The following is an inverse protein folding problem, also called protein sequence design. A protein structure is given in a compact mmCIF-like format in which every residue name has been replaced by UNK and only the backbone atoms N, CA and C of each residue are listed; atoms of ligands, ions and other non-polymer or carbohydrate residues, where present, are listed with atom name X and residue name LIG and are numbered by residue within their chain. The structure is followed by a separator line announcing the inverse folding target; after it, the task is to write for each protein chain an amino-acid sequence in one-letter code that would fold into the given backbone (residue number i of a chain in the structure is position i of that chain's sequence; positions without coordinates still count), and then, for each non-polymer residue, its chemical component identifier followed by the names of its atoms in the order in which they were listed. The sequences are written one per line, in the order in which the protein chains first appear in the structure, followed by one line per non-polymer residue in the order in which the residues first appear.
data_IF_509365774899
#
_entry.id   IF_509365774899
#
_cell.length_a   1.000
_cell.length_b   1.000
_cell.length_c   1.000
_cell.angle_alpha   90.00
_cell.angle_beta   90.00
_cell.angle_gamma   90.00
#
_symmetry.space_group_name_H-M   'P 1'
#
loop_
_entity.id
_entity.type
_entity.pdbx_description
1 polymer ?
#
# COMPACT_ATOMS: atom_id res chain seq x y z
N UNK A 1 -22.66 1.31 4.26
CA UNK A 1 -23.07 2.79 4.23
C UNK A 1 -22.77 3.10 5.89
N UNK A 2 -21.99 3.65 6.08
CA UNK A 2 -21.47 4.80 7.43
C UNK A 2 -20.67 5.82 6.47
N UNK A 3 -21.34 6.69 5.99
CA UNK A 3 -20.80 7.98 5.41
C UNK A 3 -20.76 9.15 7.16
N UNK A 4 -19.44 9.19 7.25
CA UNK A 4 -19.05 9.61 8.04
C UNK A 4 -18.76 11.26 7.68
N UNK A 5 -19.54 11.68 7.56
CA UNK A 5 -19.46 13.37 6.73
C UNK A 5 -18.31 14.09 7.88
N UNK A 6 -17.01 14.43 7.12
CA UNK A 6 -15.80 15.16 8.06
C UNK A 6 -16.63 16.65 7.73
N UNK A 7 -17.23 16.97 8.99
CA UNK A 7 -17.59 18.49 9.59
C UNK A 7 -16.66 18.95 9.29
N UNK A 8 -16.41 19.80 8.02
CA UNK A 8 -15.86 20.90 7.59
C UNK A 8 -15.38 22.41 8.10
N UNK A 9 -15.43 22.26 9.46
CA UNK A 9 -14.85 23.54 10.42
C UNK A 9 -13.52 23.28 11.35
N UNK A 10 -12.62 24.46 10.88
CA UNK A 10 -11.51 24.48 11.79
C UNK A 10 -10.64 23.46 11.86
N UNK A 11 -10.27 22.68 11.00
CA UNK A 11 -8.69 21.94 11.09
C UNK A 11 -7.68 22.82 10.48
N UNK A 12 -7.21 23.44 11.45
CA UNK A 12 -6.15 23.67 11.20
C UNK A 12 -4.78 23.12 11.14
N UNK A 13 -4.23 23.06 9.99
CA UNK A 13 -3.14 22.19 9.01
C UNK A 13 -2.31 23.14 8.67
N UNK A 14 -1.05 22.63 9.43
CA UNK A 14 0.32 23.62 9.26
C UNK A 14 1.17 22.91 7.69
N UNK A 15 0.85 23.97 6.99
CA UNK A 15 1.51 23.62 5.06
C UNK A 15 3.36 23.80 5.51
N UNK A 16 3.26 24.49 6.32
CA UNK A 16 4.72 24.87 6.04
C UNK A 16 5.80 25.57 7.96
N UNK A 17 6.32 24.84 8.59
CA UNK A 17 7.46 25.15 9.09
C UNK A 17 8.71 25.70 9.09
N UNK A 18 9.05 26.73 9.41
CA UNK A 18 10.49 27.34 9.06
C UNK A 18 11.30 27.15 10.21
N UNK A 19 12.79 27.01 10.51
CA UNK A 19 13.69 26.32 11.33
C UNK A 19 13.40 27.40 12.60
N UNK A 20 12.69 28.63 12.15
CA UNK A 20 12.06 29.79 13.44
C UNK A 20 10.57 29.33 14.17
N UNK A 21 10.00 28.66 13.35
CA UNK A 21 8.34 28.53 13.83
C UNK A 21 7.28 29.29 13.59
N UNK A 22 7.47 30.37 12.63
CA UNK A 22 6.47 31.55 12.50
C UNK A 22 5.35 31.58 11.82
N UNK A 23 5.47 30.44 10.71
CA UNK A 23 4.42 30.70 9.35
C UNK A 23 3.05 29.92 9.49
N UNK A 24 1.95 30.11 10.68
CA UNK A 24 0.82 29.49 11.05
C UNK A 24 -0.12 30.07 9.84
N UNK A 25 -0.83 29.07 9.20
CA UNK A 25 -2.21 29.87 8.35
C UNK A 25 -2.94 28.73 8.68
N UNK A 26 -4.02 28.95 9.05
CA UNK A 26 -5.00 27.92 8.55
C UNK A 26 -5.65 27.32 7.49
N UNK A 27 -6.26 26.31 6.90
CA UNK A 27 -6.30 25.99 5.87
C UNK A 27 -7.33 24.85 5.64
N UNK A 28 -8.09 24.89 4.40
CA UNK A 28 -9.37 23.94 3.96
C UNK A 28 -8.47 22.59 3.81
N UNK A 29 -8.74 21.58 3.78
CA UNK A 29 -9.03 20.54 3.71
C UNK A 29 -10.00 19.45 3.23
N UNK A 30 -10.26 19.34 2.17
CA UNK A 30 -11.72 18.85 1.17
C UNK A 30 -11.21 17.71 0.29
N UNK A 31 -11.48 17.10 0.16
CA UNK A 31 -11.28 15.98 -1.15
C UNK A 31 -10.22 15.39 -1.16
N UNK A 32 -9.54 15.14 -0.40
CA UNK A 32 -8.20 14.76 0.07
C UNK A 32 -7.32 15.46 -0.12
N UNK A 33 -7.29 16.78 -0.56
CA UNK A 33 -6.43 18.00 -0.68
C UNK A 33 -6.55 19.13 -0.02
N UNK A 34 -5.70 20.37 0.07
CA UNK A 34 -5.45 21.22 0.59
C UNK A 34 -6.00 22.62 -0.27
N UNK A 35 -6.82 23.28 0.27
CA UNK A 35 -7.74 24.16 -0.78
C UNK A 35 -7.38 25.50 0.45
N UNK A 36 -6.55 26.72 -0.51
CA UNK A 36 -6.09 28.47 -0.25
C UNK A 36 -6.44 29.22 -1.03
N UNK A 37 -6.88 30.20 -0.30
CA UNK A 37 -7.43 31.72 -1.12
C UNK A 37 -5.98 32.16 -1.13
N UNK A 38 -6.31 32.78 -2.37
CA UNK A 38 -5.23 33.68 -2.89
C UNK A 38 -4.84 34.88 -1.66
N UNK A 39 -5.55 35.41 -0.83
CA UNK A 39 -4.94 35.58 0.32
C UNK A 39 -3.83 35.24 1.27
N UNK A 40 -4.61 33.76 1.63
CA UNK A 40 -3.58 32.54 2.06
C UNK A 40 -2.32 32.56 1.56
N UNK A 41 -2.37 32.06 0.21
CA UNK A 41 -1.38 32.67 -0.84
C UNK A 41 -0.53 33.54 -0.73
N UNK A 42 -1.05 34.65 -0.99
CA UNK A 42 -0.30 36.08 -0.76
C UNK A 42 0.43 35.98 0.85
N UNK A 43 0.26 35.27 1.88
CA UNK A 43 0.79 35.73 3.11
C UNK A 43 1.59 34.29 2.85
N UNK A 44 1.41 32.92 2.61
CA UNK A 44 2.59 31.76 2.40
C UNK A 44 3.90 31.56 1.77
N UNK A 45 3.88 32.92 0.69
CA UNK A 45 4.67 33.32 -0.19
C UNK A 45 5.11 34.43 -0.43
N UNK A 46 4.68 35.35 1.13
CA UNK A 46 5.33 36.47 1.22
C UNK A 46 5.38 37.30 0.04
N UNK A 47 4.10 37.62 -0.78
CA UNK A 47 4.10 38.13 -2.23
C UNK A 47 2.75 38.77 -2.15
N UNK A 48 2.64 39.92 -3.21
CA UNK A 48 1.55 40.42 -3.23
C UNK A 48 0.36 39.28 -3.96
N UNK A 49 -0.90 39.97 -3.40
CA UNK A 49 -1.73 39.19 -4.32
C UNK A 49 -1.95 39.12 -5.45
N UNK A 50 -1.63 40.78 -6.20
CA UNK A 50 -1.67 40.65 -7.80
C UNK A 50 -0.44 39.69 -8.60
N UNK A 51 0.86 39.85 -7.69
CA UNK A 51 1.85 38.79 -7.80
C UNK A 51 1.34 37.13 -8.01
N UNK A 52 0.69 36.95 -6.89
CA UNK A 52 0.15 34.92 -6.80
C UNK A 52 -1.23 35.16 -7.90
N UNK A 53 -1.59 36.00 -8.61
CA UNK A 53 -3.33 36.20 -9.17
C UNK A 53 -2.29 36.07 -10.67
N UNK A 54 -1.48 36.59 -11.03
CA UNK A 54 -0.60 36.38 -12.25
C UNK A 54 -0.10 35.62 -12.40
N UNK A 55 0.87 34.67 -11.56
CA UNK A 55 1.62 33.22 -11.48
C UNK A 55 -0.02 32.38 -11.86
N UNK A 56 -1.24 32.63 -11.20
CA UNK A 56 -2.08 31.57 -11.10
C UNK A 56 -3.09 31.71 -12.63
N UNK A 57 -2.56 32.88 -13.17
CA UNK A 57 -3.31 33.07 -14.51
C UNK A 57 -2.25 32.62 -15.81
N UNK A 58 -1.39 32.79 -15.40
CA UNK A 58 0.17 32.24 -16.67
C UNK A 58 0.16 30.12 -16.76
N UNK A 59 -0.51 30.05 -15.28
CA UNK A 59 -0.50 28.28 -15.01
C UNK A 59 -1.81 28.33 -16.10
N UNK A 60 -2.72 28.79 -16.25
CA UNK A 60 -4.00 28.17 -16.77
C UNK A 60 -3.77 28.54 -18.02
N UNK A 61 -3.14 30.13 -18.42
CA UNK A 61 -2.89 30.26 -19.94
C UNK A 61 -1.99 29.33 -20.68
N UNK A 62 -0.89 28.65 -19.94
CA UNK A 62 0.15 27.69 -20.64
C UNK A 62 -0.35 26.16 -20.84
N UNK A 63 -1.41 26.08 -20.01
CA UNK A 63 -2.15 24.99 -20.05
C UNK A 63 -1.51 24.19 -18.68
N UNK A 64 -0.85 24.39 -18.09
CA UNK A 64 -0.45 23.26 -17.06
C UNK A 64 -1.26 22.83 -16.41
N UNK A 65 -2.72 23.79 -15.59
CA UNK A 65 -3.73 22.91 -15.03
C UNK A 65 -4.91 23.46 -15.45
N UNK A 66 -5.82 22.74 -15.13
CA UNK A 66 -7.11 23.09 -15.86
C UNK A 66 -8.13 23.51 -14.70
N UNK A 67 -8.49 24.69 -14.34
CA UNK A 67 -9.10 25.83 -13.68
C UNK A 67 -10.24 25.03 -13.15
N UNK A 68 -11.32 24.15 -13.75
CA UNK A 68 -12.30 23.04 -13.76
C UNK A 68 -12.23 22.21 -12.40
N UNK A 69 -10.91 21.85 -12.36
CA UNK A 69 -10.20 20.93 -11.37
C UNK A 69 -9.75 21.22 -10.27
N UNK A 70 -9.41 22.56 -10.14
CA UNK A 70 -8.74 22.79 -8.90
C UNK A 70 -8.55 24.07 -8.75
N UNK A 71 -9.89 24.97 -9.17
CA UNK A 71 -10.69 26.08 -8.10
C UNK A 71 -12.05 25.90 -7.67
N UNK A 72 -11.96 25.87 -6.49
CA UNK A 72 -14.03 26.07 -5.83
C UNK A 72 -14.38 27.45 -5.89
N UNK A 73 -14.95 26.99 -5.18
CA UNK A 73 -15.60 28.63 -4.80
C UNK A 73 -16.59 27.58 -2.85
N UNK A 74 -16.15 28.92 -1.83
CA UNK A 74 -16.72 28.44 -0.72
C UNK A 74 -17.17 29.81 -0.40
N UNK A 75 -18.03 30.10 0.42
CA UNK A 75 -19.00 30.77 1.43
C UNK A 75 -18.21 31.02 2.59
N UNK A 76 -17.61 32.64 2.31
CA UNK A 76 -16.86 33.61 3.80
C UNK A 76 -17.50 34.35 3.73
N UNK A 77 -18.03 34.17 5.54
CA UNK A 77 -18.91 35.16 5.68
C UNK A 77 -17.44 36.54 6.11
N UNK A 78 -17.62 37.51 5.84
CA UNK A 78 -16.74 39.05 6.09
C UNK A 78 -17.36 39.35 7.47
N UNK A 79 -16.57 40.78 7.82
CA UNK A 79 -16.35 41.47 8.73
C UNK A 79 -17.55 42.30 8.90
N UNK A 80 -18.51 42.68 7.70
CA UNK A 80 -19.85 43.31 7.73
C UNK A 80 -21.02 42.22 7.71
N UNK A 81 -20.94 41.22 7.75
CA UNK A 81 -21.66 40.39 8.01
C UNK A 81 -22.20 39.35 6.92
N UNK A 82 -22.05 39.94 5.46
CA UNK A 82 -22.08 39.16 4.34
C UNK A 82 -21.61 38.20 4.14
N UNK A 83 -22.43 37.48 3.03
CA UNK A 83 -21.45 35.77 3.10
C UNK A 83 -21.05 36.36 1.11
N UNK A 84 -19.44 36.20 1.08
CA UNK A 84 -19.22 36.08 -0.05
C UNK A 84 -18.57 34.59 -0.88
N UNK A 85 -18.73 34.52 -1.63
CA UNK A 85 -18.38 33.37 -2.61
C UNK A 85 -16.90 33.54 -2.96
N UNK A 86 -15.86 33.62 -2.63
CA UNK A 86 -14.27 33.44 -2.56
C UNK A 86 -13.75 32.43 -3.17
N UNK A 87 -12.79 32.22 -4.29
CA UNK A 87 -12.21 31.69 -4.85
C UNK A 87 -11.21 30.87 -4.00
N UNK A 88 -10.73 29.67 -4.34
CA UNK A 88 -9.68 29.07 -3.36
C UNK A 88 -9.42 27.94 -4.41
N UNK A 89 -7.80 27.69 -4.54
CA UNK A 89 -7.09 26.49 -5.51
C UNK A 89 -5.93 25.41 -4.37
N UNK A 90 -6.52 24.44 -5.01
CA UNK A 90 -5.87 23.37 -4.61
C UNK A 90 -4.20 23.16 -4.63
N UNK A 91 -4.32 22.01 -3.87
CA UNK A 91 -2.58 21.88 -3.39
C UNK A 91 -1.72 21.82 -4.74
N UNK A 92 -2.34 21.38 -6.44
CA UNK A 92 -1.43 21.30 -7.61
C UNK A 92 -1.36 22.92 -7.51
N UNK A 93 -2.38 24.10 -7.94
CA UNK A 93 -2.12 25.37 -7.95
C UNK A 93 -1.24 26.11 -6.73
N UNK A 94 -0.85 25.79 -5.70
CA UNK A 94 -0.10 26.07 -4.60
C UNK A 94 1.27 25.82 -4.78
N UNK A 95 1.36 24.50 -5.24
CA UNK A 95 2.54 23.88 -5.14
C UNK A 95 3.41 24.81 -6.66
N UNK A 96 2.65 24.69 -7.67
CA UNK A 96 2.85 25.07 -9.06
C UNK A 96 3.73 26.68 -8.40
N UNK A 97 2.52 27.78 -7.94
CA UNK A 97 2.84 29.00 -7.37
C UNK A 97 3.78 29.20 -6.93
N UNK A 98 4.12 28.11 -5.76
CA UNK A 98 5.36 27.72 -4.69
C UNK A 98 6.89 27.57 -5.51
N UNK A 99 6.32 27.04 -6.73
CA UNK A 99 7.87 26.99 -7.92
C UNK A 99 8.12 28.34 -8.41
N UNK A 100 6.92 28.88 -9.22
CA UNK A 100 7.22 30.07 -9.72
C UNK A 100 7.16 31.30 -8.97
N UNK A 101 7.12 31.34 -7.60
CA UNK A 101 6.98 32.66 -6.57
C UNK A 101 8.74 32.62 -6.60
N UNK A 102 9.30 34.05 -7.03
CA UNK A 102 10.67 34.48 -6.25
C UNK A 102 10.58 35.62 -4.99
N UNK A 103 10.70 34.67 -3.89
CA UNK A 103 10.55 34.96 -2.60
C UNK A 103 11.42 34.36 -1.35
N UNK A 104 12.06 34.76 -0.78
CA UNK A 104 12.53 33.85 0.71
C UNK A 104 11.26 32.44 1.15
N UNK A 105 10.01 32.95 1.11
CA UNK A 105 9.24 31.77 1.59
C UNK A 105 9.22 31.06 0.49
N UNK A 106 9.37 31.49 -0.52
CA UNK A 106 9.02 30.80 -2.05
C UNK A 106 10.43 29.81 -2.23
N UNK A 107 11.63 30.45 -2.12
CA UNK A 107 12.66 29.44 -1.79
C UNK A 107 12.76 28.61 -0.50
N UNK A 108 12.52 28.77 0.21
CA UNK A 108 12.59 27.85 1.45
C UNK A 108 11.22 26.89 1.52
N UNK A 109 10.17 27.13 0.66
CA UNK A 109 8.97 26.27 0.26
C UNK A 109 9.92 25.35 -0.93
N UNK A 110 10.60 25.88 -1.94
CA UNK A 110 10.91 24.88 -2.62
C UNK A 110 12.27 23.92 -2.08
N UNK A 111 13.11 24.47 -1.27
CA UNK A 111 14.15 23.43 -0.27
C UNK A 111 13.26 22.73 0.31
N UNK A 112 12.13 22.57 1.16
CA UNK A 112 11.65 21.49 1.74
C UNK A 112 10.46 20.74 0.87
N UNK A 113 10.35 21.42 -0.46
CA UNK A 113 9.73 19.85 -0.85
C UNK A 113 10.57 18.92 -1.93
N UNK A 114 11.99 19.48 -2.31
CA UNK A 114 13.41 18.94 -2.54
C UNK A 114 13.48 18.21 -1.57
N UNK A 115 13.46 18.77 -0.29
CA UNK A 115 14.13 17.72 0.70
C UNK A 115 12.87 16.35 0.87
N UNK A 116 11.53 16.25 1.16
CA UNK A 116 10.74 15.73 0.78
C UNK A 116 10.70 14.55 -0.33
N UNK A 117 10.76 15.54 -1.38
CA UNK A 117 10.96 14.42 -2.25
C UNK A 117 12.24 13.54 -2.64
N UNK A 118 13.47 14.34 -2.20
CA UNK A 118 14.79 13.38 -2.29
C UNK A 118 14.55 12.36 -1.08
N UNK A 119 13.74 12.41 -0.36
CA UNK A 119 13.46 11.18 1.07
C UNK A 119 12.82 10.42 0.12
N UNK A 120 11.79 10.79 -0.10
CA UNK A 120 10.95 9.49 -1.06
C UNK A 120 11.58 8.92 -1.91
N UNK A 121 12.65 9.65 -3.06
CA UNK A 121 13.33 8.73 -3.72
C UNK A 121 14.34 8.14 -3.40
N UNK A 122 14.44 8.33 -2.37
CA UNK A 122 15.96 7.65 -1.45
C UNK A 122 15.45 6.46 -0.41
N UNK A 123 14.15 6.57 0.37
CA UNK A 123 13.59 5.96 1.43
C UNK A 123 12.87 4.92 0.66
N UNK A 124 11.76 5.82 -0.58
CA UNK A 124 10.20 4.64 -0.97
C UNK A 124 9.02 5.51 0.26
N UNK A 125 9.77 6.26 1.01
CA UNK A 125 8.29 6.62 1.86
C UNK A 125 9.26 7.95 1.98
N UNK A 126 8.05 8.96 2.85
CA UNK A 126 7.96 10.45 3.58
C UNK A 126 6.65 9.91 5.13
N UNK A 127 7.30 10.68 5.85
CA UNK A 127 5.96 10.80 7.19
C UNK A 127 6.66 11.65 7.89
N UNK A 128 5.05 12.60 8.49
CA UNK A 128 5.42 13.16 9.39
C UNK A 128 5.25 13.03 10.74
N UNK A 129 6.52 12.51 11.27
CA UNK A 129 6.28 12.05 12.70
C UNK A 129 5.82 12.75 13.58
N UNK A 130 5.85 14.13 13.70
CA UNK A 130 5.01 14.74 14.72
C UNK A 130 3.82 14.85 15.11
N UNK A 131 3.46 15.01 13.10
CA UNK A 131 1.27 14.51 13.20
C UNK A 131 0.76 13.71 13.70
N UNK A 132 1.37 12.22 13.43
CA UNK A 132 1.07 10.87 14.32
C UNK A 132 1.33 10.88 15.73
N UNK A 133 2.46 11.57 16.34
CA UNK A 133 2.63 11.34 17.58
C UNK A 133 1.52 12.08 18.45
N UNK A 134 1.03 13.28 17.51
CA UNK A 134 -0.10 14.68 17.97
C UNK A 134 -1.21 13.56 18.09
N UNK A 135 -1.46 12.37 17.24
CA UNK A 135 -2.98 11.26 17.52
C UNK A 135 -3.92 11.82 16.55
N UNK A 136 -3.79 13.80 16.09
CA UNK A 136 -4.79 13.88 15.37
C UNK A 136 -5.07 13.64 13.57
N UNK A 137 -4.19 12.59 13.18
CA UNK A 137 -3.70 11.63 11.86
C UNK A 137 -4.17 10.05 12.37
N UNK A 138 -5.00 9.92 12.90
CA UNK A 138 -5.10 8.47 13.78
C UNK A 138 -5.58 7.53 12.38
N UNK A 139 -6.19 7.95 11.71
CA UNK A 139 -7.08 7.03 10.18
C UNK A 139 -5.91 6.90 9.69
N UNK A 140 -5.13 7.94 9.71
CA UNK A 140 -3.74 7.48 8.19
C UNK A 140 -2.94 6.93 8.98
N UNK A 141 -2.77 7.05 10.08
CA UNK A 141 -1.69 5.80 10.93
C UNK A 141 -2.10 4.53 10.84
N UNK A 142 -2.89 4.30 10.93
CA UNK A 142 -3.97 2.46 10.79
C UNK A 142 -3.77 2.39 8.97
N UNK A 143 -4.18 3.46 8.07
CA UNK A 143 -4.22 2.91 6.52
C UNK A 143 -2.59 2.99 6.60
N UNK A 144 -1.64 3.59 7.35
CA UNK A 144 0.03 3.06 6.99
C UNK A 144 0.40 1.48 7.98
N UNK A 145 -0.35 1.16 8.74
CA UNK A 145 -0.12 0.50 9.42
C UNK A 145 -0.94 -1.14 8.76
N UNK A 146 -1.63 -0.95 7.79
CA UNK A 146 -1.87 -1.61 6.89
C UNK A 146 -1.39 -1.86 5.91
N UNK A 147 -0.97 -1.04 5.17
CA UNK A 147 -0.15 -1.28 4.24
C UNK A 147 1.70 -1.75 4.45
N UNK A 148 1.69 -1.08 4.96
CA UNK A 148 3.03 -1.84 6.02
C UNK A 148 3.04 -3.36 6.15
N UNK A 149 1.74 -3.82 7.03
CA UNK A 149 1.15 -5.38 7.05
C UNK A 149 1.51 -5.77 5.76
N UNK A 150 0.57 -5.31 4.63
CA UNK A 150 0.36 -5.76 3.35
C UNK A 150 1.96 -6.20 2.47
N UNK A 151 2.76 -5.06 2.34
CA UNK A 151 4.33 -5.03 2.18
C UNK A 151 4.77 -5.84 3.20
N UNK A 152 4.63 -6.69 4.17
CA UNK A 152 5.31 -7.69 5.03
C UNK A 152 5.17 -9.28 4.78
N UNK A 153 3.75 -9.26 4.22
CA UNK A 153 3.35 -9.79 3.74
C UNK A 153 3.52 -10.36 1.93
N UNK A 154 4.03 -9.54 1.59
CA UNK A 154 4.88 -10.27 0.47
C UNK A 154 5.57 -11.02 0.60
N UNK A 155 5.41 -11.91 -0.04
CA UNK A 155 6.01 -13.44 0.16
C UNK A 155 7.77 -13.08 0.10
N UNK A 156 8.11 -12.38 -0.48
CA UNK A 156 9.99 -12.14 -0.68
C UNK A 156 9.97 -11.53 0.86
N UNK A 157 9.42 -10.18 1.34
CA UNK A 157 9.81 -10.08 2.59
C UNK A 157 9.79 -10.97 3.65
N UNK A 158 8.35 -11.56 3.71
CA UNK A 158 8.34 -12.50 4.43
C UNK A 158 9.84 -13.56 5.09
N UNK A 159 9.74 -14.29 3.63
CA UNK A 159 10.96 -15.52 3.93
C UNK A 159 12.03 -14.88 4.02
N UNK A 160 12.31 -13.58 3.34
CA UNK A 160 13.76 -12.80 4.05
C UNK A 160 14.23 -12.72 5.17
N UNK A 161 13.09 -11.86 5.96
CA UNK A 161 13.08 -11.57 7.11
C UNK A 161 13.10 -12.66 8.38
N UNK A 162 12.63 -14.10 7.82
CA UNK A 162 12.89 -15.10 8.83
C UNK A 162 13.91 -15.96 8.02
N UNK A 163 14.41 -16.12 6.89
CA UNK A 163 15.76 -16.26 6.78
C UNK A 163 17.11 -15.32 6.75
N UNK A 164 16.70 -13.95 7.69
CA UNK A 164 17.72 -13.07 8.53
C UNK A 164 17.81 -13.44 9.99
N UNK A 165 16.31 -13.52 10.36
CA UNK A 165 16.78 -14.10 11.70
C UNK A 165 17.28 -16.21 11.79
N UNK A 166 17.06 -16.25 11.14
CA UNK A 166 17.82 -17.93 10.56
C UNK A 166 19.47 -18.14 10.90
N UNK A 167 19.95 -16.94 9.75
CA UNK A 167 21.07 -16.79 9.75
C UNK A 167 21.75 -16.49 11.53
N UNK A 168 21.13 -15.85 12.10
CA UNK A 168 21.70 -15.32 13.83
C UNK A 168 21.77 -16.68 14.46
N UNK A 169 21.48 -17.95 14.07
CA UNK A 169 21.09 -18.83 14.88
C UNK A 169 23.05 -19.56 15.18
N UNK A 170 23.20 -20.21 16.08
CA UNK A 170 24.49 -20.53 16.28
C UNK A 170 24.71 -21.48 15.90
N UNK A 171 24.25 -22.43 15.20
CA UNK A 171 24.63 -24.03 14.26
C UNK A 171 23.55 -23.68 13.25
N UNK A 172 23.56 -22.06 12.69
CA UNK A 172 23.30 -22.17 11.16
C UNK A 172 24.05 -22.13 9.77
N UNK A 173 23.87 -23.47 9.05
CA UNK A 173 24.64 -23.86 7.89
C UNK A 173 23.86 -23.50 6.92
N UNK A 174 24.72 -22.68 5.36
CA UNK A 174 23.43 -22.81 4.32
C UNK A 174 23.24 -23.76 3.61
N UNK A 175 23.96 -24.51 3.30
CA UNK A 175 24.43 -25.64 2.66
C UNK A 175 23.86 -27.08 3.43
N UNK A 176 23.04 -26.88 4.49
CA UNK A 176 22.54 -27.73 5.23
C UNK A 176 20.93 -28.72 5.01
N UNK A 177 20.21 -29.48 4.80
CA UNK A 177 19.35 -30.01 4.41
C UNK A 177 18.50 -29.47 5.09
N UNK A 178 18.77 -29.48 6.79
CA UNK A 178 18.09 -29.30 7.52
C UNK A 178 17.43 -27.40 7.47
N UNK A 179 18.32 -26.60 6.69
CA UNK A 179 17.62 -25.08 6.17
C UNK A 179 16.39 -25.20 5.46
N UNK A 180 16.78 -26.28 4.45
CA UNK A 180 15.96 -26.34 3.23
C UNK A 180 14.23 -27.27 3.85
N UNK A 181 14.48 -28.48 4.67
CA UNK A 181 13.60 -29.15 5.25
C UNK A 181 12.21 -27.68 6.15
N UNK A 182 13.80 -26.96 7.12
CA UNK A 182 13.24 -25.86 8.09
C UNK A 182 12.15 -25.11 7.47
N UNK A 183 12.44 -24.18 6.12
CA UNK A 183 11.77 -23.77 5.90
C UNK A 183 10.43 -24.17 5.25
N UNK A 184 10.13 -25.51 5.14
CA UNK A 184 9.05 -26.16 4.34
C UNK A 184 8.03 -26.40 5.92
N UNK A 185 8.71 -26.78 6.72
CA UNK A 185 8.19 -26.65 7.90
C UNK A 185 7.65 -25.52 8.20
N UNK A 186 8.02 -24.43 8.62
CA UNK A 186 7.58 -22.93 9.06
C UNK A 186 6.24 -22.51 7.92
N UNK A 187 6.40 -22.74 6.59
CA UNK A 187 5.36 -21.81 5.86
C UNK A 187 3.88 -23.07 6.12
N UNK A 188 4.60 -24.54 5.76
CA UNK A 188 3.36 -25.07 6.01
C UNK A 188 2.97 -24.89 8.06
N UNK A 189 3.31 -25.25 8.86
CA UNK A 189 2.92 -24.88 10.29
C UNK A 189 2.14 -23.41 10.14
N UNK A 190 2.30 -21.91 9.70
CA UNK A 190 1.85 -21.16 9.19
C UNK A 190 0.60 -20.95 8.41
N UNK A 191 0.71 -21.90 6.97
CA UNK A 191 -0.16 -21.95 6.58
C UNK A 191 -1.84 -23.15 6.84
N UNK A 192 -1.08 -24.06 8.03
CA UNK A 192 -1.97 -24.58 8.56
C UNK A 192 -3.01 -24.01 9.64
N UNK A 193 -2.18 -22.96 10.28
CA UNK A 193 -3.08 -22.46 11.61
C UNK A 193 -4.01 -20.68 11.20
N UNK A 194 -3.51 -20.32 9.75
CA UNK A 194 -4.72 -19.57 9.10
C UNK A 194 -5.90 -20.63 8.56
N UNK A 195 -5.49 -22.01 8.01
CA UNK A 195 -6.24 -22.03 6.81
C UNK A 195 -6.74 -24.35 7.09
N UNK A 196 -6.44 -24.23 7.98
CA UNK A 196 -6.20 -26.04 8.29
C UNK A 196 -5.95 -26.62 7.11
N UNK A 197 -4.96 -26.13 6.51
CA UNK A 197 -4.56 -26.97 5.14
C UNK A 197 -3.24 -26.65 4.74
N UNK A 198 -2.02 -27.66 4.50
CA UNK A 198 -0.92 -27.35 3.64
C UNK A 198 -0.43 -26.93 2.64
N UNK A 199 0.90 -26.57 2.54
CA UNK A 199 0.54 -25.39 1.20
C UNK A 199 0.08 -26.04 -0.31
N UNK A 200 0.54 -27.65 0.34
CA UNK A 200 0.07 -28.73 -1.09
C UNK A 200 -1.36 -28.64 -1.35
N UNK A 201 -2.64 -28.65 -0.29
CA UNK A 201 -3.75 -29.13 -0.02
C UNK A 201 -4.79 -27.55 -0.29
N UNK A 202 -3.79 -26.04 0.23
CA UNK A 202 -4.46 -25.25 -0.27
C UNK A 202 -4.34 -25.06 -2.28
N UNK A 203 -3.29 -25.42 -2.29
CA UNK A 203 -2.76 -25.21 -3.94
C UNK A 203 -4.20 -26.00 -5.03
N UNK A 204 -4.03 -27.37 -4.51
CA UNK A 204 -4.63 -28.37 -4.79
C UNK A 204 -6.54 -28.24 -4.27
N UNK A 205 -6.82 -27.74 -3.70
CA UNK A 205 -7.89 -27.85 -3.51
C UNK A 205 -8.98 -26.43 -3.85
N UNK A 206 -7.81 -25.31 -3.80
CA UNK A 206 -8.36 -24.21 -4.42
C UNK A 206 -7.97 -23.59 -5.51
N UNK A 207 -6.84 -24.19 -6.50
CA UNK A 207 -7.11 -24.34 -7.77
C UNK A 207 -8.32 -24.93 -8.91
N UNK A 208 -8.76 -23.52 -9.34
CA UNK A 208 -9.97 -23.59 -10.19
C UNK A 208 -10.35 -22.74 -11.73
N UNK A 209 -10.16 -23.24 -12.60
CA UNK A 209 -10.37 -22.51 -14.25
C UNK A 209 -11.49 -22.27 -14.27
N UNK A 210 -12.66 -22.29 -13.56
CA UNK A 210 -13.77 -22.04 -13.77
C UNK A 210 -13.73 -20.52 -12.97
N UNK A 211 -13.16 -19.84 -12.47
CA UNK A 211 -13.23 -18.81 -11.08
C UNK A 211 -12.09 -18.03 -12.14
N UNK A 212 -12.60 -16.25 -11.66
CA UNK A 212 -11.38 -15.43 -11.67
C UNK A 212 -10.33 -16.19 -11.42
N UNK A 213 -9.11 -15.13 -11.90
CA UNK A 213 -7.82 -15.90 -11.51
C UNK A 213 -7.44 -17.01 -11.04
N UNK A 214 -8.01 -18.16 -11.47
CA UNK A 214 -7.75 -19.23 -11.11
C UNK A 214 -8.53 -19.26 -9.92
N UNK A 215 -9.03 -18.67 -9.39
CA UNK A 215 -9.44 -18.47 -7.69
C UNK A 215 -8.47 -17.74 -6.74
N UNK A 216 -7.28 -17.24 -7.56
CA UNK A 216 -6.59 -16.74 -6.54
C UNK A 216 -6.68 -15.25 -5.91
N UNK A 217 -7.54 -15.41 -4.62
CA UNK A 217 -7.99 -14.35 -4.04
C UNK A 217 -6.63 -12.89 -3.74
N UNK A 218 -5.84 -13.40 -3.00
CA UNK A 218 -4.71 -12.59 -2.91
C UNK A 218 -3.39 -12.70 -3.65
N UNK A 219 -3.85 -12.99 -4.82
CA UNK A 219 -2.32 -12.60 -5.90
C UNK A 219 -2.43 -10.85 -5.98
N UNK A 220 -0.60 -10.75 -6.54
CA UNK A 220 -0.52 -9.10 -6.58
C UNK A 220 -0.76 -8.65 -7.84
N UNK A 221 -2.07 -7.94 -7.39
CA UNK A 221 -2.76 -6.99 -8.88
C UNK A 221 -1.54 -5.88 -9.56
N UNK A 222 -1.03 -5.63 -8.78
CA UNK A 222 0.11 -4.32 -9.65
C UNK A 222 0.82 -5.00 -10.53
N UNK A 223 0.94 -6.29 -10.74
CA UNK A 223 1.34 -7.09 -12.14
C UNK A 223 -0.03 -7.04 -13.22
N UNK A 224 -0.01 -6.25 -13.97
CA UNK A 224 -0.80 -6.10 -15.15
C UNK A 224 0.22 -6.99 -16.47
N UNK A 225 0.84 -7.73 -15.93
CA UNK A 225 1.01 -8.84 -16.93
C UNK A 225 0.27 -10.47 -16.40
N UNK A 226 0.19 -11.42 -17.28
CA UNK A 226 -0.45 -12.44 -17.83
C UNK A 226 -0.03 -13.31 -16.14
N UNK A 227 -1.16 -13.90 -15.27
CA UNK A 227 -0.96 -15.26 -14.86
C UNK A 227 0.60 -15.98 -15.23
N UNK A 228 1.41 -16.41 -14.57
CA UNK A 228 2.44 -17.06 -14.75
C UNK A 228 2.21 -18.57 -14.22
N UNK A 229 2.71 -19.58 -14.95
CA UNK A 229 2.89 -20.91 -13.98
C UNK A 229 3.04 -20.93 -12.88
N UNK A 230 4.48 -20.79 -12.36
CA UNK A 230 4.80 -20.38 -11.08
C UNK A 230 3.68 -19.61 -9.95
N UNK A 231 2.82 -18.53 -10.34
CA UNK A 231 2.34 -18.25 -9.52
C UNK A 231 0.84 -18.81 -9.06
N UNK A 232 0.50 -19.81 -9.56
CA UNK A 232 -0.51 -20.88 -9.57
C UNK A 232 -0.42 -21.91 -8.95
N UNK A 233 1.37 -22.19 -8.40
CA UNK A 233 2.01 -23.11 -7.00
C UNK A 233 1.77 -22.50 -6.02
N UNK A 234 1.70 -21.26 -5.96
CA UNK A 234 1.99 -20.32 -4.90
C UNK A 234 0.97 -20.51 -3.78
N UNK A 235 0.60 -21.32 -2.78
CA UNK A 235 -0.17 -21.87 -1.71
C UNK A 235 -0.89 -20.43 -1.44
N UNK A 236 -0.24 -19.43 -0.78
CA UNK A 236 -0.46 -18.03 -0.27
C UNK A 236 -1.70 -17.20 -1.63
N UNK A 237 -1.54 -17.39 -2.46
CA UNK A 237 -2.44 -16.54 -3.67
C UNK A 237 -3.68 -16.93 -3.38
N UNK A 238 -4.09 -17.87 -3.00
CA UNK A 238 -5.15 -18.79 -2.90
C UNK A 238 -5.82 -18.07 -1.50
N UNK A 239 -4.91 -17.74 -0.38
CA UNK A 239 -5.71 -17.48 1.05
C UNK A 239 -6.90 -16.42 0.90
N UNK A 240 -7.56 -16.20 1.47
CA UNK A 240 -8.75 -15.71 2.04
C UNK A 240 -8.16 -14.06 2.40
N UNK A 241 -9.23 -13.15 2.36
CA UNK A 241 -8.76 -11.95 3.50
C UNK A 241 -8.11 -11.82 4.70
N UNK A 242 -9.24 -12.95 5.39
CA UNK A 242 -8.87 -12.95 7.06
C UNK A 242 -8.10 -13.78 7.15
N UNK A 243 -7.29 -14.62 6.71
CA UNK A 243 -6.47 -15.99 6.11
C UNK A 243 -5.47 -14.63 6.00
N UNK A 244 -4.96 -13.83 4.84
CA UNK A 244 -4.11 -13.29 4.88
C UNK A 244 -3.56 -12.18 5.85
N UNK A 245 -4.78 -11.18 6.77
CA UNK A 245 -4.34 -10.90 7.81
C UNK A 245 -3.72 -11.41 9.04
N UNK A 246 -4.78 -12.97 9.49
CA UNK A 246 -4.41 -13.27 10.23
C UNK A 246 -2.64 -13.65 10.20
N UNK A 247 -2.48 -14.09 8.56
CA UNK A 247 -1.11 -14.95 8.46
C UNK A 247 -0.20 -13.92 9.00
N UNK A 248 -0.51 -12.67 8.74
CA UNK A 248 0.38 -11.34 8.78
C UNK A 248 0.56 -11.07 10.84
N UNK A 249 -0.60 -11.45 11.46
CA UNK A 249 -0.38 -11.25 12.57
C UNK A 249 0.66 -12.32 13.50
N UNK A 250 0.15 -13.99 12.80
CA UNK A 250 0.79 -14.30 13.33
C UNK A 250 2.50 -14.44 12.94
N UNK A 251 2.90 -13.98 11.88
CA UNK A 251 4.18 -13.42 11.19
C UNK A 251 4.83 -12.24 11.86
N UNK A 252 3.92 -11.23 12.47
CA UNK A 252 4.61 -9.94 13.16
C UNK A 252 4.86 -10.29 14.61
N UNK A 253 4.15 -11.27 15.35
CA UNK A 253 3.81 -11.83 16.86
C UNK A 253 5.26 -12.89 16.11
N UNK A 254 5.98 -13.39 15.30
CA UNK A 254 7.07 -14.45 15.74
C UNK A 254 8.34 -13.25 14.94
N UNK A 255 8.32 -12.39 14.08
CA UNK A 255 9.28 -11.50 14.06
C UNK A 255 9.56 -10.92 15.30
N UNK A 256 8.88 -9.99 16.06
CA UNK A 256 8.87 -9.52 17.06
C UNK A 256 9.63 -10.00 18.33
N UNK A 257 9.22 -11.34 18.66
CA UNK A 257 9.57 -12.12 19.26
C UNK A 257 11.30 -12.97 18.55
N UNK A 258 11.73 -13.02 18.06
CA UNK A 258 13.09 -12.94 17.16
C UNK A 258 13.86 -11.87 17.29
N UNK A 259 13.05 -10.31 17.30
CA UNK A 259 14.07 -9.25 17.24
C UNK A 259 14.25 -9.31 18.95
N UNK A 260 13.42 -9.36 19.79
CA UNK A 260 13.17 -9.79 21.76
C UNK A 260 14.51 -10.40 22.04
N UNK A 261 14.35 -11.66 21.18
CA UNK A 261 15.78 -12.77 21.63
C UNK A 261 16.91 -12.36 20.97
N UNK A 262 17.12 -11.56 19.94
CA UNK A 262 18.63 -10.67 19.67
C UNK A 262 18.61 -9.17 20.42
N UNK A 263 17.59 -8.46 20.51
CA UNK A 263 18.01 -7.55 21.70
C UNK A 263 18.73 -8.28 23.07
N UNK A 264 18.24 -9.12 23.49
CA UNK A 264 18.41 -9.87 24.82
C UNK A 264 19.99 -10.70 24.77
N UNK A 265 20.43 -10.73 23.01
CA UNK A 265 21.82 -11.76 23.19
C UNK A 265 21.05 -13.00 23.59
N UNK A 266 19.72 -13.58 23.84
CA UNK A 266 19.43 -15.03 23.83
C UNK A 266 19.96 -15.59 22.88
N UNK A 267 21.04 -16.58 22.93
CA UNK A 267 21.55 -18.07 22.26
C UNK A 267 20.19 -18.68 21.69
N UNK A 268 20.34 -18.88 20.51
CA UNK A 268 18.95 -19.82 19.62
C UNK A 268 19.80 -20.22 18.65
N UNK A 269 19.06 -21.81 18.41
CA UNK A 269 19.58 -22.61 17.67
C UNK A 269 18.45 -22.66 16.42
N UNK A 270 19.13 -23.39 15.66
CA UNK A 270 17.77 -23.82 14.23
C UNK A 270 16.46 -24.80 14.81
N UNK A 271 16.80 -25.86 15.80
CA UNK A 271 15.89 -26.01 16.60
C UNK A 271 14.80 -25.40 16.94
N UNK A 272 15.11 -24.47 17.22
CA UNK A 272 14.45 -23.52 18.51
C UNK A 272 13.35 -22.74 17.90
N UNK A 273 13.98 -22.35 16.79
CA UNK A 273 12.80 -21.19 16.00
C UNK A 273 11.80 -22.11 15.97
N UNK A 274 11.85 -23.21 15.68
CA UNK A 274 10.64 -23.71 15.24
C UNK A 274 9.88 -24.31 16.47
N UNK A 275 10.27 -24.87 17.69
CA UNK A 275 10.01 -24.40 19.07
C UNK A 275 9.37 -23.64 19.24
N UNK A 276 9.24 -22.15 19.09
CA UNK A 276 9.39 -20.74 19.43
C UNK A 276 8.21 -20.60 18.14
N UNK A 277 7.85 -20.75 17.66
CA UNK A 277 6.76 -20.80 16.13
C UNK A 277 5.36 -21.63 16.83
N UNK A 278 5.41 -23.08 17.40
CA UNK A 278 4.96 -23.87 17.96
C UNK A 278 4.12 -22.95 18.97
N UNK A 279 5.18 -22.46 20.24
CA UNK A 279 4.18 -21.62 21.14
C UNK A 279 3.48 -20.51 20.87
N UNK A 280 4.11 -19.59 19.96
CA UNK A 280 3.41 -18.72 19.35
C UNK A 280 2.26 -18.88 18.82
N UNK A 281 2.11 -19.96 18.14
CA UNK A 281 0.94 -20.95 17.33
C UNK A 281 -0.59 -20.93 18.48
N UNK A 282 0.07 -22.00 19.50
CA UNK A 282 -0.60 -22.18 20.81
C UNK A 282 -1.15 -21.08 21.31
N UNK A 283 -0.33 -19.85 21.79
CA UNK A 283 -0.92 -18.69 22.18
C UNK A 283 -2.13 -17.94 21.70
N UNK A 284 -2.32 -18.04 20.31
CA UNK A 284 -3.04 -17.96 19.49
C UNK A 284 -4.11 -18.45 19.33
N UNK A 285 -4.28 -19.47 19.99
CA UNK A 285 -5.48 -20.77 19.96
C UNK A 285 -5.43 -21.33 18.82
N UNK A 286 -4.36 -21.78 17.77
CA UNK A 286 -4.00 -23.11 17.09
C UNK A 286 -3.45 -23.58 17.00
N UNK A 287 -4.31 -24.67 16.39
CA UNK A 287 -3.59 -26.15 16.18
C UNK A 287 -2.09 -26.16 15.56
N UNK A 288 -1.77 -27.28 15.76
CA UNK A 288 -0.15 -27.15 15.29
C UNK A 288 -0.42 -28.59 14.29
N UNK A 289 0.45 -28.19 13.35
CA UNK A 289 0.32 -29.38 12.21
C UNK A 289 1.63 -30.02 12.75
N UNK A 290 0.80 -31.72 13.13
CA UNK A 290 2.05 -32.80 13.36
C UNK A 290 2.05 -34.09 12.21
N UNK A 291 1.39 -33.64 11.50
CA UNK A 291 1.52 -34.82 10.48
C UNK A 291 1.97 -33.91 8.77
N UNK A 292 2.54 -34.85 7.73
CA UNK A 292 2.80 -34.22 6.08
C UNK A 292 1.30 -33.46 5.63
N UNK A 293 0.30 -33.78 5.99
CA UNK A 293 -1.44 -33.51 5.18
C UNK A 293 -1.52 -34.86 4.58
N UNK A 294 -2.56 -34.86 3.50
CA UNK A 294 -2.77 -35.42 2.92
C UNK A 294 -2.61 -35.72 1.33
N UNK A 295 -2.19 -34.55 0.93
CA UNK A 295 -1.51 -34.19 -0.99
C UNK A 295 -0.43 -34.32 -0.98
N UNK A 296 0.58 -34.43 -1.70
CA UNK A 296 1.47 -33.74 -1.86
C UNK A 296 2.24 -33.38 -2.86
N UNK A 297 3.28 -32.56 -2.55
CA UNK A 297 3.38 -31.38 -3.55
C UNK A 297 3.74 -31.73 -4.94
N UNK A 298 3.97 -33.34 -4.33
CA UNK A 298 3.52 -33.61 -6.93
C UNK A 298 2.25 -33.36 -7.27
N UNK A 299 1.03 -33.84 -6.45
CA UNK A 299 -0.04 -33.61 -7.21
C UNK A 299 -0.88 -32.47 -7.42
N UNK A 300 -0.03 -31.44 -6.17
CA UNK A 300 -0.24 -30.25 -6.18
C UNK A 300 -0.40 -29.58 -7.22
N UNK A 301 0.96 -29.64 -7.64
CA UNK A 301 1.85 -28.95 -9.46
C UNK A 301 0.65 -29.10 -10.46
N UNK A 302 0.78 -30.44 -10.21
CA UNK A 302 0.22 -31.73 -11.48
C UNK A 302 -1.24 -30.99 -11.51
N UNK A 303 -2.06 -30.83 -10.33
CA UNK A 303 -3.43 -30.50 -10.54
C UNK A 303 -3.18 -28.49 -10.84
N UNK A 304 -2.21 -27.75 -10.07
CA UNK A 304 -2.26 -26.52 -10.72
C UNK A 304 -2.01 -26.25 -12.09
N UNK A 305 -0.90 -26.86 -12.43
CA UNK A 305 -1.02 -27.22 -14.01
C UNK A 305 -1.90 -27.18 -15.23
N UNK A 306 -2.49 -28.39 -14.80
CA UNK A 306 -3.75 -28.65 -15.17
C UNK A 306 -4.92 -27.84 -15.12
N UNK A 307 -4.97 -26.79 -14.20
CA UNK A 307 -6.08 -25.88 -14.52
C UNK A 307 -5.78 -24.34 -14.81
N UNK A 308 -4.13 -23.77 -14.27
CA UNK A 308 -3.67 -22.90 -15.73
C UNK A 308 -4.07 -23.03 -17.00
N UNK A 309 -3.66 -24.68 -17.93
CA UNK A 309 -3.53 -24.58 -19.27
C UNK A 309 -5.09 -24.48 -19.46
N UNK A 310 -6.13 -25.43 -18.80
CA UNK A 310 -7.09 -24.58 -18.67
C UNK A 310 -8.30 -23.22 -19.23
N UNK A 311 -7.60 -22.62 -17.81
CA UNK A 311 -7.38 -21.10 -17.76
C UNK A 311 -7.12 -20.60 -19.10
N UNK A 312 -5.68 -20.43 -19.67
CA UNK A 312 -5.02 -20.09 -20.86
C UNK A 312 -6.04 -20.44 -22.10
N UNK A 313 -6.45 -21.87 -22.34
CA UNK A 313 -7.47 -22.06 -23.27
C UNK A 313 -8.67 -21.14 -23.22
N UNK A 314 -9.47 -20.83 -22.12
CA UNK A 314 -10.67 -20.31 -21.85
C UNK A 314 -10.38 -18.93 -22.15
N UNK A 315 -9.43 -18.31 -21.71
CA UNK A 315 -8.79 -16.78 -22.20
C UNK A 315 -8.40 -16.45 -23.51
N UNK A 316 -7.82 -17.20 -23.94
CA UNK A 316 -7.99 -17.33 -25.46
C UNK A 316 -9.07 -17.21 -26.17
N UNK A 317 -9.84 -18.32 -26.16
CA UNK A 317 -11.39 -18.46 -26.92
C UNK A 317 -11.88 -16.91 -26.34
N UNK A 318 -11.92 -16.33 -25.15
CA UNK A 318 -12.70 -15.28 -24.78
C UNK A 318 -11.89 -13.83 -25.76
N UNK A 319 -10.78 -13.82 -25.75
CA UNK A 319 -9.57 -12.64 -26.81
C UNK A 319 -10.36 -12.77 -28.26
N UNK A 320 -10.33 -14.03 -28.65
CA UNK A 320 -11.06 -14.56 -30.04
C UNK A 320 -12.24 -14.00 -29.90
N UNK A 321 -13.08 -14.69 -29.54
CA UNK A 321 -14.76 -13.76 -29.08
C UNK A 321 -14.82 -12.35 -29.00
N UNK A 322 -14.08 -12.14 -28.54
CA UNK A 322 -14.24 -10.24 -28.04
C UNK A 322 -13.48 -9.42 -29.83
N UNK A 323 -12.32 -10.07 -30.03
CA UNK A 323 -11.66 -9.55 -31.24
C UNK A 323 -12.60 -9.57 -32.44
N UNK A 324 -13.65 -11.16 -32.51
CA UNK A 324 -14.70 -11.13 -33.92
C UNK A 324 -15.68 -10.36 -33.26
N UNK A 325 -15.94 -9.72 -32.17
CA UNK A 325 -17.13 -8.77 -32.27
C UNK A 325 -16.58 -7.54 -32.66
N UNK A 326 -15.49 -6.98 -32.09
CA UNK A 326 -15.03 -5.81 -32.76
C UNK A 326 -14.90 -5.38 -34.05
N UNK A 327 -14.33 -6.83 -34.73
CA UNK A 327 -14.32 -6.66 -36.52
C UNK A 327 -15.72 -6.49 -37.03
N UNK A 328 -16.81 -7.20 -36.42
CA UNK A 328 -18.45 -7.09 -36.76
C UNK A 328 -18.41 -5.52 -36.47
N UNK A 329 -18.28 -5.00 -35.16
CA UNK A 329 -19.11 -3.85 -34.90
C UNK A 329 -18.37 -2.51 -35.85
N UNK A 330 -16.77 -2.47 -35.77
CA UNK A 330 -15.88 -1.72 -37.27
C UNK A 330 -16.62 -2.00 -38.55
N UNK A 331 -17.39 -3.48 -39.09
CA UNK A 331 -17.94 -3.79 -40.04
C UNK A 331 -19.59 -2.88 -39.90
N UNK A 332 -20.06 -2.73 -38.80
CA UNK A 332 -21.11 -2.02 -38.73
C UNK A 332 -21.39 -0.70 -39.30
N UNK A 333 -20.37 -0.08 -38.76
CA UNK A 333 -20.00 1.40 -38.58
C UNK A 333 -19.19 1.65 -40.22
N UNK A 334 -18.56 0.96 -40.49
CA UNK A 334 -18.59 0.82 -41.94
C UNK A 334 -19.50 0.42 -42.99
N UNK A 335 -20.73 0.19 -42.76
CA UNK A 335 -21.57 -0.06 -43.51
C UNK A 335 -22.99 0.99 -43.67
N UNK A 336 -23.07 2.12 -42.65
CA UNK A 336 -23.45 3.16 -42.38
C UNK A 336 -23.34 4.75 -42.82
#
# INVERSE_FOLDING_TARGET
MIDKEINPMDSQFLIYQNQEGDVKIDVRFQDETIWLSLDQMATLFSRDKSTISRHIKSIFEEGELYRNSVVAKFATTATDGKKYQVEYYNLDVIISVGYRVKSQQGTRFRIWATQQLKEYLIKGFVLNDERFKQGTAMNYFDQLQERLREIRISERFFYQKIKDIYKTSIDYNPQDEQTIMFFKVVQNKLLWAVSQQTAAEIVYNRADASLPLLGMQSYDKTATATIKKSEVSIAKNYLNEEEIKLLGLLVEQYLAFAETMAQQQTPMYMKDWIARLDIILRLNGRELLQHAGKISHQMAIEKSAQEYEKYQNKQRQIERENSLKELEDDLKQLTN
#
